data_IF_990620503321
#
_entry.id   IF_990620503321
#
_cell.length_a   1.000
_cell.length_b   1.000
_cell.length_c   1.000
_cell.angle_alpha   90.00
_cell.angle_beta   90.00
_cell.angle_gamma   90.00
#
_symmetry.space_group_name_H-M   'P 1'
#
loop_
_entity.id
_entity.type
_entity.pdbx_description
1 polymer ?
2 non-polymer ?
3 water ?
#
# COMPACT_ATOMS: atom_id res chain seq x y z
N UNK A 1 -28.80 -3.58 -7.94
CA UNK A 1 -29.84 -3.36 -8.94
C UNK A 1 -30.13 -1.87 -9.07
N UNK A 2 -30.79 -1.31 -8.06
CA UNK A 2 -30.81 0.13 -7.84
C UNK A 2 -30.48 0.28 -6.37
N UNK A 3 -29.80 -0.74 -5.87
CA UNK A 3 -29.45 -0.85 -4.47
C UNK A 3 -28.53 0.27 -3.98
N UNK A 4 -27.95 1.07 -4.87
CA UNK A 4 -27.10 2.16 -4.38
C UNK A 4 -27.88 3.43 -4.09
N UNK A 5 -28.61 3.96 -5.06
CA UNK A 5 -29.35 5.21 -4.80
C UNK A 5 -30.45 5.06 -3.75
N UNK A 6 -31.00 3.86 -3.63
CA UNK A 6 -31.99 3.60 -2.60
C UNK A 6 -31.39 3.60 -1.19
N UNK A 7 -30.09 3.32 -1.09
CA UNK A 7 -29.49 3.05 0.21
C UNK A 7 -28.44 4.02 0.68
N UNK A 8 -27.98 4.87 -0.23
CA UNK A 8 -26.92 5.82 0.11
C UNK A 8 -27.25 7.24 -0.37
N UNK A 9 -26.86 8.23 0.42
CA UNK A 9 -26.95 9.65 0.04
C UNK A 9 -25.57 10.03 -0.46
N UNK A 10 -25.51 10.54 -1.67
CA UNK A 10 -24.21 10.86 -2.22
C UNK A 10 -23.86 12.30 -1.84
N UNK A 11 -22.63 12.49 -1.41
CA UNK A 11 -22.13 13.82 -1.08
C UNK A 11 -21.08 14.28 -2.13
N UNK A 12 -20.10 15.04 -1.68
CA UNK A 12 -19.16 15.73 -2.57
C UNK A 12 -18.14 14.81 -3.26
N UNK A 13 -17.70 15.24 -4.43
CA UNK A 13 -16.67 14.53 -5.20
C UNK A 13 -15.32 14.52 -4.49
N UNK A 14 -14.72 13.34 -4.32
CA UNK A 14 -13.39 13.22 -3.72
C UNK A 14 -12.24 13.10 -4.76
N UNK A 15 -12.56 12.59 -5.94
CA UNK A 15 -11.55 12.34 -6.95
C UNK A 15 -12.14 11.85 -8.25
N UNK A 16 -11.34 11.82 -9.30
CA UNK A 16 -11.84 11.34 -10.59
C UNK A 16 -10.72 10.63 -11.33
N UNK A 17 -11.11 9.66 -12.15
CA UNK A 17 -10.18 9.01 -13.04
C UNK A 17 -10.80 8.82 -14.41
N UNK A 18 -10.15 7.97 -15.21
CA UNK A 18 -10.74 7.54 -16.46
C UNK A 18 -11.94 6.67 -16.12
N UNK A 19 -13.09 7.04 -16.66
CA UNK A 19 -14.29 6.23 -16.56
C UNK A 19 -14.90 6.20 -15.16
N UNK A 20 -14.39 6.98 -14.21
CA UNK A 20 -14.95 6.91 -12.85
C UNK A 20 -14.78 8.20 -12.03
N UNK A 21 -15.64 8.37 -11.03
CA UNK A 21 -15.49 9.45 -10.09
C UNK A 21 -15.68 8.79 -8.72
N UNK A 22 -15.07 9.36 -7.70
CA UNK A 22 -15.24 8.86 -6.33
C UNK A 22 -15.95 9.95 -5.57
N UNK A 23 -17.07 9.63 -4.91
CA UNK A 23 -17.77 10.62 -4.10
C UNK A 23 -17.96 10.07 -2.70
N UNK A 24 -17.86 10.94 -1.72
CA UNK A 24 -18.20 10.51 -0.36
C UNK A 24 -19.71 10.21 -0.32
N UNK A 25 -20.11 9.23 0.49
CA UNK A 25 -21.54 8.92 0.60
C UNK A 25 -21.84 8.49 2.01
N UNK A 26 -23.13 8.50 2.34
CA UNK A 26 -23.55 8.17 3.68
C UNK A 26 -24.65 7.14 3.56
N UNK A 27 -24.50 6.01 4.25
CA UNK A 27 -25.53 4.98 4.18
C UNK A 27 -26.75 5.49 4.94
N UNK A 28 -27.94 5.38 4.36
CA UNK A 28 -29.06 6.17 4.88
C UNK A 28 -29.58 5.65 6.21
N UNK A 29 -29.70 4.33 6.34
CA UNK A 29 -30.31 3.81 7.56
C UNK A 29 -29.35 3.66 8.72
N UNK A 30 -28.02 3.53 8.46
CA UNK A 30 -27.06 3.46 9.54
C UNK A 30 -26.26 4.73 9.77
N UNK A 31 -26.21 5.62 8.77
CA UNK A 31 -25.40 6.82 8.89
C UNK A 31 -23.90 6.63 8.69
N UNK A 32 -23.46 5.42 8.34
CA UNK A 32 -21.99 5.26 8.17
C UNK A 32 -21.55 5.92 6.88
N UNK A 33 -20.31 6.43 6.88
CA UNK A 33 -19.75 7.12 5.74
C UNK A 33 -18.83 6.22 4.97
N UNK A 34 -18.75 6.46 3.66
CA UNK A 34 -17.91 5.61 2.79
C UNK A 34 -17.43 6.48 1.64
N UNK A 35 -16.56 5.92 0.80
CA UNK A 35 -16.21 6.52 -0.48
C UNK A 35 -16.75 5.60 -1.58
N UNK A 36 -17.61 6.11 -2.45
CA UNK A 36 -18.13 5.31 -3.53
C UNK A 36 -17.36 5.60 -4.79
N UNK A 37 -16.76 4.57 -5.38
CA UNK A 37 -16.16 4.71 -6.71
C UNK A 37 -17.25 4.35 -7.69
N UNK A 38 -17.61 5.31 -8.53
CA UNK A 38 -18.75 5.19 -9.41
C UNK A 38 -18.19 5.04 -10.85
N UNK A 39 -18.43 3.90 -11.49
CA UNK A 39 -17.75 3.60 -12.75
C UNK A 39 -18.77 3.52 -13.86
N UNK A 40 -18.53 4.26 -14.95
CA UNK A 40 -19.37 4.12 -16.13
C UNK A 40 -19.02 2.83 -16.87
N UNK A 41 -19.88 1.83 -16.75
CA UNK A 41 -19.59 0.48 -17.21
C UNK A 41 -19.90 0.27 -18.72
N UNK A 42 -20.69 1.16 -19.31
CA UNK A 42 -21.00 1.03 -20.73
C UNK A 42 -19.83 1.52 -21.58
N UNK A 43 -18.90 2.23 -20.94
CA UNK A 43 -17.74 2.80 -21.62
C UNK A 43 -16.43 2.08 -21.26
N UNK A 44 -16.54 1.00 -20.50
CA UNK A 44 -15.37 0.20 -20.17
C UNK A 44 -15.08 -0.80 -21.28
N UNK A 45 -13.80 -0.93 -21.62
CA UNK A 45 -13.36 -1.96 -22.54
C UNK A 45 -13.35 -3.32 -21.84
N UNK A 46 -13.40 -4.38 -22.64
CA UNK A 46 -13.40 -5.74 -22.14
C UNK A 46 -12.24 -5.98 -21.18
N UNK A 47 -11.08 -5.39 -21.46
CA UNK A 47 -9.94 -5.59 -20.57
C UNK A 47 -10.16 -4.79 -19.28
N UNK A 48 -10.69 -3.58 -19.44
CA UNK A 48 -10.97 -2.71 -18.30
C UNK A 48 -11.93 -3.39 -17.32
N UNK A 49 -12.92 -4.08 -17.89
CA UNK A 49 -13.91 -4.80 -17.11
C UNK A 49 -13.24 -5.99 -16.45
N UNK A 50 -12.42 -6.70 -17.18
CA UNK A 50 -11.70 -7.81 -16.56
C UNK A 50 -10.90 -7.29 -15.35
N UNK A 51 -10.30 -6.11 -15.47
CA UNK A 51 -9.50 -5.61 -14.38
C UNK A 51 -10.37 -5.20 -13.16
N UNK A 52 -11.55 -4.63 -13.45
CA UNK A 52 -12.49 -4.24 -12.41
C UNK A 52 -12.99 -5.47 -11.65
N UNK A 53 -13.36 -6.53 -12.37
CA UNK A 53 -13.83 -7.75 -11.75
C UNK A 53 -12.78 -8.33 -10.86
N UNK A 54 -11.54 -8.40 -11.35
CA UNK A 54 -10.45 -9.00 -10.58
C UNK A 54 -10.18 -8.13 -9.33
N UNK A 55 -10.18 -6.83 -9.49
CA UNK A 55 -9.83 -6.00 -8.35
C UNK A 55 -10.94 -6.06 -7.27
N UNK A 56 -12.20 -6.12 -7.67
CA UNK A 56 -13.27 -6.16 -6.70
C UNK A 56 -13.29 -7.50 -5.97
N UNK A 57 -13.01 -8.56 -6.72
CA UNK A 57 -13.01 -9.90 -6.18
C UNK A 57 -11.90 -10.08 -5.17
N UNK A 58 -10.69 -9.64 -5.53
CA UNK A 58 -9.58 -9.69 -4.60
C UNK A 58 -9.83 -8.81 -3.40
N UNK A 59 -10.33 -7.61 -3.64
CA UNK A 59 -10.46 -6.65 -2.58
C UNK A 59 -11.53 -7.08 -1.56
N UNK A 60 -12.54 -7.79 -2.02
CA UNK A 60 -13.65 -8.12 -1.15
C UNK A 60 -13.18 -9.12 -0.09
N UNK A 61 -12.16 -9.93 -0.43
CA UNK A 61 -11.66 -10.96 0.49
C UNK A 61 -10.83 -10.36 1.65
N UNK A 62 -10.26 -9.20 1.41
CA UNK A 62 -9.24 -8.66 2.29
C UNK A 62 -9.83 -7.72 3.35
N UNK A 63 -9.80 -8.14 4.61
CA UNK A 63 -10.37 -7.32 5.67
C UNK A 63 -9.36 -7.18 6.82
N UNK A 64 -8.75 -6.01 6.83
CA UNK A 64 -7.68 -5.69 7.78
C UNK A 64 -7.74 -4.17 7.92
N UNK A 65 -7.42 -3.63 9.10
CA UNK A 65 -7.48 -2.18 9.27
C UNK A 65 -6.52 -1.38 8.40
N UNK A 66 -5.51 -2.03 7.83
CA UNK A 66 -4.54 -1.31 7.03
C UNK A 66 -4.74 -1.62 5.57
N UNK A 67 -5.96 -2.00 5.22
CA UNK A 67 -6.26 -2.17 3.78
C UNK A 67 -7.49 -1.29 3.55
N UNK A 68 -7.56 -0.51 2.46
CA UNK A 68 -8.78 0.26 2.17
C UNK A 68 -9.83 -0.79 1.82
N UNK A 69 -10.81 -0.99 2.69
CA UNK A 69 -11.71 -2.16 2.53
C UNK A 69 -12.85 -1.89 1.55
N UNK A 70 -13.24 -2.91 0.81
CA UNK A 70 -14.38 -2.84 -0.10
C UNK A 70 -15.58 -3.49 0.62
N UNK A 71 -16.66 -2.72 0.83
CA UNK A 71 -17.85 -3.18 1.60
C UNK A 71 -19.01 -3.65 0.76
N UNK A 72 -19.12 -3.12 -0.45
CA UNK A 72 -20.21 -3.50 -1.31
C UNK A 72 -19.84 -3.23 -2.76
N UNK A 73 -20.39 -4.02 -3.65
CA UNK A 73 -20.10 -3.85 -5.06
C UNK A 73 -21.43 -4.03 -5.78
N UNK A 74 -21.94 -2.93 -6.37
CA UNK A 74 -23.32 -2.85 -6.83
C UNK A 74 -23.46 -2.42 -8.30
N UNK A 75 -24.06 -3.27 -9.13
CA UNK A 75 -24.27 -2.90 -10.54
C UNK A 75 -25.65 -2.29 -10.76
N UNK A 76 -25.65 -1.04 -11.19
CA UNK A 76 -26.87 -0.35 -11.58
C UNK A 76 -26.92 -0.36 -13.11
N UNK A 77 -27.86 0.37 -13.72
CA UNK A 77 -28.03 0.31 -15.18
C UNK A 77 -26.72 0.52 -15.94
N UNK A 78 -26.20 1.74 -15.87
CA UNK A 78 -25.00 2.09 -16.63
C UNK A 78 -23.77 2.33 -15.74
N UNK A 79 -23.95 2.29 -14.43
CA UNK A 79 -22.87 2.59 -13.49
C UNK A 79 -22.69 1.45 -12.50
N UNK A 80 -21.44 1.16 -12.15
CA UNK A 80 -21.12 0.19 -11.10
C UNK A 80 -20.62 0.98 -9.88
N UNK A 81 -20.99 0.56 -8.68
CA UNK A 81 -20.64 1.30 -7.47
C UNK A 81 -19.84 0.40 -6.55
N UNK A 82 -18.63 0.84 -6.23
CA UNK A 82 -17.78 0.10 -5.33
C UNK A 82 -17.71 0.96 -4.06
N UNK A 83 -18.19 0.41 -2.94
CA UNK A 83 -18.32 1.20 -1.73
C UNK A 83 -17.17 0.81 -0.83
N UNK A 84 -16.20 1.73 -0.70
CA UNK A 84 -14.95 1.47 0.00
C UNK A 84 -14.91 2.25 1.32
N UNK A 85 -13.96 1.92 2.18
CA UNK A 85 -13.63 2.80 3.31
C UNK A 85 -13.38 4.22 2.85
N UNK A 86 -13.85 5.21 3.61
CA UNK A 86 -13.52 6.59 3.35
C UNK A 86 -12.18 6.91 3.98
N UNK A 87 -11.24 7.45 3.21
CA UNK A 87 -9.96 7.91 3.75
C UNK A 87 -9.82 9.37 3.33
N UNK A 88 -9.39 10.18 4.26
CA UNK A 88 -9.34 11.63 4.04
C UNK A 88 -7.94 12.20 4.28
N UNK A 89 -6.99 11.30 4.53
CA UNK A 89 -5.66 11.76 4.89
C UNK A 89 -4.70 11.93 3.71
N UNK A 90 -5.13 11.56 2.49
CA UNK A 90 -4.34 11.76 1.28
C UNK A 90 -3.34 10.61 1.15
N UNK A 91 -2.60 10.60 0.06
CA UNK A 91 -1.58 9.56 -0.17
C UNK A 91 -0.38 9.75 0.74
N UNK A 92 0.24 8.64 1.11
CA UNK A 92 1.48 8.71 1.84
C UNK A 92 2.51 9.48 1.01
N UNK A 93 2.47 9.33 -0.31
CA UNK A 93 3.36 10.11 -1.17
C UNK A 93 3.33 11.60 -0.79
N UNK A 94 2.13 12.17 -0.67
CA UNK A 94 2.01 13.59 -0.47
C UNK A 94 2.51 13.96 0.93
N UNK A 95 2.33 13.05 1.88
CA UNK A 95 2.75 13.33 3.24
C UNK A 95 4.28 13.33 3.38
N UNK A 96 4.94 12.38 2.70
CA UNK A 96 6.42 12.37 2.62
C UNK A 96 6.94 13.66 2.03
N UNK A 97 6.37 14.05 0.89
CA UNK A 97 6.77 15.30 0.22
C UNK A 97 6.62 16.49 1.17
N UNK A 98 5.47 16.62 1.82
CA UNK A 98 5.20 17.74 2.74
C UNK A 98 6.15 17.76 3.94
N UNK A 99 6.49 16.57 4.47
CA UNK A 99 7.36 16.51 5.66
C UNK A 99 8.84 16.40 5.32
N UNK A 100 9.13 16.19 4.05
CA UNK A 100 10.48 15.90 3.51
C UNK A 100 10.97 14.50 3.85
N UNK A 101 10.98 14.14 5.12
CA UNK A 101 11.31 12.78 5.53
C UNK A 101 10.76 12.54 6.95
N UNK A 102 10.78 11.28 7.39
CA UNK A 102 10.25 10.87 8.69
C UNK A 102 11.39 10.61 9.66
N UNK A 103 11.18 10.92 10.93
CA UNK A 103 12.09 10.50 11.98
C UNK A 103 12.14 8.96 11.95
N UNK A 104 13.17 8.38 12.57
CA UNK A 104 13.25 6.93 12.66
C UNK A 104 12.05 6.40 13.39
N UNK A 105 11.65 7.06 14.47
CA UNK A 105 10.46 6.57 15.20
C UNK A 105 9.22 6.54 14.29
N UNK A 106 9.01 7.60 13.53
CA UNK A 106 7.83 7.66 12.65
C UNK A 106 7.91 6.68 11.47
N UNK A 107 9.12 6.51 10.94
CA UNK A 107 9.32 5.65 9.79
C UNK A 107 9.09 4.22 10.23
N UNK A 108 9.54 3.90 11.45
CA UNK A 108 9.37 2.55 11.98
C UNK A 108 7.87 2.26 12.13
N UNK A 109 7.13 3.19 12.74
CA UNK A 109 5.69 2.99 12.86
C UNK A 109 4.99 2.91 11.50
N UNK A 110 5.44 3.72 10.56
CA UNK A 110 4.80 3.74 9.26
C UNK A 110 5.06 2.38 8.55
N UNK A 111 6.33 1.96 8.50
CA UNK A 111 6.62 0.72 7.76
C UNK A 111 6.08 -0.49 8.49
N UNK A 112 5.93 -0.39 9.81
CA UNK A 112 5.26 -1.48 10.53
C UNK A 112 3.86 -1.70 9.98
N UNK A 113 3.11 -0.60 9.78
CA UNK A 113 1.75 -0.75 9.31
C UNK A 113 1.74 -1.29 7.88
N UNK A 114 2.67 -0.78 7.05
CA UNK A 114 2.73 -1.22 5.67
C UNK A 114 3.01 -2.71 5.67
N UNK A 115 3.98 -3.15 6.46
CA UNK A 115 4.34 -4.56 6.51
C UNK A 115 3.20 -5.42 7.04
N UNK A 116 2.38 -4.85 7.96
CA UNK A 116 1.29 -5.65 8.50
C UNK A 116 0.24 -5.88 7.41
N UNK A 117 -0.01 -4.86 6.58
CA UNK A 117 -0.94 -5.01 5.48
C UNK A 117 -0.43 -6.02 4.47
N UNK A 118 0.88 -5.99 4.23
CA UNK A 118 1.46 -6.93 3.25
C UNK A 118 1.48 -8.34 3.82
N UNK A 119 1.82 -8.48 5.11
CA UNK A 119 1.82 -9.81 5.72
C UNK A 119 0.42 -10.41 5.63
N UNK A 120 -0.60 -9.58 5.86
CA UNK A 120 -1.99 -10.07 5.82
C UNK A 120 -2.32 -10.50 4.38
N UNK A 121 -1.94 -9.68 3.39
CA UNK A 121 -2.21 -10.06 1.99
C UNK A 121 -1.53 -11.39 1.68
N UNK A 122 -0.22 -11.49 1.98
CA UNK A 122 0.52 -12.70 1.65
C UNK A 122 -0.06 -13.93 2.34
N UNK A 123 -0.55 -13.76 3.56
CA UNK A 123 -1.08 -14.92 4.27
C UNK A 123 -2.37 -15.36 3.58
N UNK A 124 -2.98 -14.47 2.80
CA UNK A 124 -4.18 -14.80 2.05
C UNK A 124 -3.94 -15.08 0.57
N UNK A 125 -2.68 -15.28 0.24
CA UNK A 125 -2.29 -15.67 -1.10
C UNK A 125 -2.39 -14.52 -2.12
N UNK A 126 -2.32 -13.28 -1.65
CA UNK A 126 -2.42 -12.12 -2.59
C UNK A 126 -1.08 -11.39 -2.61
N UNK A 127 -0.55 -11.17 -3.79
CA UNK A 127 0.68 -10.39 -3.95
C UNK A 127 0.27 -9.11 -4.69
N UNK A 128 0.64 -7.97 -4.14
CA UNK A 128 0.10 -6.70 -4.65
C UNK A 128 0.77 -6.31 -5.98
N UNK A 129 2.11 -6.44 -6.02
CA UNK A 129 2.97 -6.14 -7.19
C UNK A 129 3.18 -4.66 -7.51
N UNK A 130 2.47 -3.78 -6.84
CA UNK A 130 2.62 -2.35 -7.17
C UNK A 130 2.66 -1.48 -5.97
N UNK A 131 3.38 -1.94 -4.95
CA UNK A 131 3.47 -1.18 -3.73
C UNK A 131 4.32 0.09 -3.92
N UNK A 132 3.80 1.26 -3.53
CA UNK A 132 4.55 2.53 -3.62
C UNK A 132 3.77 3.54 -2.82
N UNK A 133 4.38 4.70 -2.50
CA UNK A 133 3.71 5.67 -1.62
C UNK A 133 2.41 6.24 -2.18
N UNK A 134 2.25 6.26 -3.51
CA UNK A 134 1.00 6.72 -4.09
C UNK A 134 -0.17 5.76 -3.82
N UNK A 135 0.15 4.49 -3.48
CA UNK A 135 -0.87 3.47 -3.29
C UNK A 135 -1.08 3.17 -1.82
N UNK A 136 -0.56 4.03 -0.95
CA UNK A 136 -0.78 3.88 0.49
C UNK A 136 -1.51 5.17 0.91
N UNK A 137 -2.66 5.04 1.59
CA UNK A 137 -3.46 6.21 1.90
C UNK A 137 -3.59 6.38 3.37
N UNK A 138 -3.51 7.63 3.86
CA UNK A 138 -3.68 7.85 5.30
C UNK A 138 -5.15 7.97 5.62
N UNK A 139 -5.59 7.26 6.67
CA UNK A 139 -7.05 7.17 6.91
C UNK A 139 -7.67 8.52 7.17
N UNK A 140 -6.90 9.40 7.82
CA UNK A 140 -7.30 10.77 8.05
C UNK A 140 -6.05 11.62 8.28
N UNK A 141 -6.26 12.90 8.55
CA UNK A 141 -5.14 13.79 8.71
C UNK A 141 -4.54 13.70 10.13
N UNK A 142 -5.24 13.06 11.06
CA UNK A 142 -4.72 12.93 12.43
C UNK A 142 -3.42 12.09 12.46
N UNK A 143 -2.41 12.50 13.24
CA UNK A 143 -1.17 11.73 13.35
C UNK A 143 -1.53 10.33 13.89
N UNK A 144 -0.84 9.29 13.43
CA UNK A 144 -1.15 7.94 13.90
C UNK A 144 -2.30 7.29 13.16
N UNK A 145 -2.92 8.00 12.24
CA UNK A 145 -3.98 7.40 11.47
C UNK A 145 -3.43 6.20 10.72
N UNK A 146 -4.27 5.19 10.52
CA UNK A 146 -3.85 3.97 9.83
C UNK A 146 -3.37 4.35 8.44
N UNK A 147 -2.27 3.72 8.02
CA UNK A 147 -1.83 3.78 6.62
C UNK A 147 -2.45 2.62 5.88
N UNK A 148 -3.18 2.87 4.82
CA UNK A 148 -3.99 1.80 4.26
C UNK A 148 -3.62 1.50 2.81
N UNK A 149 -3.43 0.23 2.56
CA UNK A 149 -3.10 -0.21 1.19
C UNK A 149 -4.27 -0.17 0.23
N UNK A 150 -3.99 0.37 -0.95
CA UNK A 150 -4.99 0.58 -2.00
C UNK A 150 -4.48 0.09 -3.36
N UNK A 151 -5.37 0.13 -4.34
CA UNK A 151 -5.08 -0.19 -5.76
C UNK A 151 -4.53 -1.59 -6.01
N UNK A 152 -5.46 -2.55 -6.00
CA UNK A 152 -5.12 -3.95 -6.22
C UNK A 152 -5.28 -4.31 -7.67
N UNK A 153 -5.20 -3.30 -8.53
CA UNK A 153 -5.37 -3.54 -9.96
C UNK A 153 -4.31 -4.41 -10.60
N UNK A 154 -3.15 -4.58 -9.96
CA UNK A 154 -2.13 -5.46 -10.52
C UNK A 154 -1.93 -6.68 -9.62
N UNK A 155 -2.79 -6.84 -8.61
CA UNK A 155 -2.57 -7.91 -7.65
C UNK A 155 -2.78 -9.27 -8.30
N UNK A 156 -2.09 -10.27 -7.80
CA UNK A 156 -2.24 -11.65 -8.28
C UNK A 156 -2.49 -12.60 -7.12
N UNK A 157 -3.15 -13.71 -7.41
CA UNK A 157 -3.35 -14.77 -6.43
C UNK A 157 -2.33 -15.84 -6.69
N UNK A 158 -1.62 -16.25 -5.63
CA UNK A 158 -0.51 -17.19 -5.73
C UNK A 158 -0.69 -18.36 -4.79
N UNK A 159 -0.09 -19.49 -5.17
CA UNK A 159 0.02 -20.62 -4.27
C UNK A 159 1.42 -20.60 -3.65
N UNK A 160 1.92 -21.75 -3.23
CA UNK A 160 3.16 -21.79 -2.45
C UNK A 160 4.41 -21.83 -3.31
N UNK A 161 4.24 -21.76 -4.63
CA UNK A 161 5.39 -21.79 -5.54
C UNK A 161 5.54 -20.49 -6.35
N UNK A 162 6.71 -20.31 -6.93
CA UNK A 162 6.98 -19.17 -7.81
C UNK A 162 6.48 -19.48 -9.23
N UNK A 163 6.07 -18.45 -9.95
CA UNK A 163 5.66 -18.60 -11.33
C UNK A 163 6.02 -17.32 -12.06
N UNK A 164 6.09 -17.37 -13.38
CA UNK A 164 6.23 -16.12 -14.12
C UNK A 164 4.89 -15.43 -14.33
N UNK A 165 4.62 -14.37 -13.58
CA UNK A 165 3.31 -13.71 -13.62
C UNK A 165 3.31 -12.51 -14.55
N UNK A 166 4.43 -12.26 -15.22
CA UNK A 166 4.51 -11.16 -16.16
C UNK A 166 5.27 -9.96 -15.63
N UNK A 167 5.62 -9.07 -16.56
CA UNK A 167 6.39 -7.89 -16.22
C UNK A 167 5.43 -6.75 -15.93
N UNK A 168 5.29 -6.37 -14.65
CA UNK A 168 4.38 -5.30 -14.32
C UNK A 168 4.85 -4.76 -13.01
N UNK A 169 4.60 -3.48 -12.82
CA UNK A 169 4.90 -2.81 -11.56
C UNK A 169 5.32 -1.38 -11.87
N UNK A 170 6.01 -0.74 -10.94
CA UNK A 170 6.43 0.66 -11.20
C UNK A 170 7.95 0.71 -11.15
N UNK A 171 8.60 1.27 -12.19
CA UNK A 171 10.06 1.09 -12.37
C UNK A 171 10.92 1.26 -11.10
N UNK A 172 10.77 2.33 -10.30
CA UNK A 172 11.66 2.57 -9.17
C UNK A 172 11.48 1.57 -8.03
N UNK A 173 10.38 0.84 -8.10
CA UNK A 173 10.03 -0.13 -7.05
C UNK A 173 10.09 -1.59 -7.53
N UNK A 174 10.42 -1.81 -8.80
CA UNK A 174 10.50 -3.16 -9.35
C UNK A 174 11.61 -3.96 -8.69
N UNK A 175 11.37 -5.25 -8.49
CA UNK A 175 12.36 -6.14 -7.89
C UNK A 175 13.33 -6.73 -8.93
N UNK A 176 14.48 -7.17 -8.47
CA UNK A 176 15.44 -7.71 -9.41
C UNK A 176 14.86 -8.93 -10.15
N UNK A 177 14.12 -9.78 -9.46
CA UNK A 177 13.61 -10.96 -10.14
C UNK A 177 12.63 -10.64 -11.25
N UNK A 178 11.82 -9.59 -11.09
CA UNK A 178 10.91 -9.20 -12.17
C UNK A 178 11.74 -8.63 -13.32
N UNK A 179 12.75 -7.83 -13.00
CA UNK A 179 13.60 -7.25 -14.08
C UNK A 179 14.41 -8.33 -14.84
N UNK A 180 14.80 -9.37 -14.15
CA UNK A 180 15.51 -10.49 -14.78
C UNK A 180 14.55 -11.44 -15.50
N UNK A 181 13.27 -11.19 -15.34
CA UNK A 181 12.24 -12.08 -15.86
C UNK A 181 12.37 -13.50 -15.31
N UNK A 182 12.65 -13.59 -14.00
CA UNK A 182 12.61 -14.85 -13.28
C UNK A 182 11.22 -15.09 -12.68
N UNK A 183 10.85 -16.35 -12.46
CA UNK A 183 9.60 -16.60 -11.72
C UNK A 183 9.69 -15.90 -10.38
N UNK A 184 8.54 -15.50 -9.84
CA UNK A 184 8.58 -14.67 -8.65
C UNK A 184 7.30 -14.83 -7.87
N UNK A 185 7.27 -14.25 -6.68
CA UNK A 185 6.07 -14.36 -5.84
C UNK A 185 6.04 -13.25 -4.80
N UNK A 186 5.58 -13.59 -3.59
CA UNK A 186 5.46 -12.64 -2.47
C UNK A 186 6.66 -11.74 -2.26
N UNK A 187 7.90 -12.26 -2.43
CA UNK A 187 8.98 -11.36 -2.07
C UNK A 187 9.03 -10.05 -2.87
N UNK A 188 8.42 -10.00 -4.04
CA UNK A 188 8.48 -8.73 -4.80
C UNK A 188 7.97 -7.57 -3.96
N UNK A 189 6.94 -7.82 -3.13
CA UNK A 189 6.40 -6.73 -2.36
C UNK A 189 7.33 -6.33 -1.25
N UNK A 190 8.14 -7.25 -0.74
CA UNK A 190 9.07 -6.87 0.32
C UNK A 190 10.18 -5.97 -0.26
N UNK A 191 10.61 -6.27 -1.47
CA UNK A 191 11.59 -5.36 -2.09
C UNK A 191 11.03 -3.95 -2.18
N UNK A 192 9.79 -3.80 -2.65
CA UNK A 192 9.16 -2.46 -2.69
C UNK A 192 9.05 -1.84 -1.29
N UNK A 193 8.77 -2.65 -0.27
CA UNK A 193 8.75 -2.13 1.10
C UNK A 193 10.11 -1.56 1.47
N UNK A 194 11.19 -2.22 1.04
CA UNK A 194 12.51 -1.70 1.30
C UNK A 194 12.76 -0.34 0.65
N UNK A 195 12.36 -0.21 -0.60
CA UNK A 195 12.44 1.08 -1.30
C UNK A 195 11.67 2.15 -0.54
N UNK A 196 10.43 1.82 -0.13
CA UNK A 196 9.67 2.79 0.62
C UNK A 196 10.32 3.17 1.94
N UNK A 197 10.85 2.20 2.67
CA UNK A 197 11.48 2.50 3.95
C UNK A 197 12.67 3.44 3.75
N UNK A 198 13.50 3.17 2.74
CA UNK A 198 14.64 4.06 2.44
C UNK A 198 14.09 5.47 2.18
N UNK A 199 13.01 5.56 1.37
CA UNK A 199 12.42 6.88 1.06
C UNK A 199 11.92 7.55 2.34
N UNK A 200 11.28 6.79 3.23
CA UNK A 200 10.78 7.40 4.45
C UNK A 200 11.85 8.08 5.27
N UNK A 201 13.02 7.46 5.33
CA UNK A 201 14.07 7.95 6.22
C UNK A 201 14.82 9.19 5.69
N UNK A 202 14.93 9.34 4.37
CA UNK A 202 15.75 10.45 3.82
C UNK A 202 15.05 11.29 2.76
N UNK A 203 13.90 10.82 2.27
CA UNK A 203 13.05 11.60 1.38
C UNK A 203 13.33 11.45 -0.11
N UNK A 204 14.26 10.58 -0.46
CA UNK A 204 14.58 10.29 -1.88
C UNK A 204 14.83 8.78 -2.03
N UNK A 205 14.71 8.24 -3.25
CA UNK A 205 14.80 6.78 -3.40
C UNK A 205 16.19 6.20 -3.56
N UNK A 206 16.34 4.89 -3.27
CA UNK A 206 17.65 4.23 -3.35
C UNK A 206 18.11 4.03 -4.78
N UNK A 207 17.18 3.91 -5.71
CA UNK A 207 17.50 3.68 -7.11
C UNK A 207 16.82 4.77 -7.91
N UNK A 208 17.63 5.61 -8.57
CA UNK A 208 17.12 6.74 -9.38
C UNK A 208 18.09 6.98 -10.54
N UNK A 209 17.65 6.89 -11.80
CA UNK A 209 18.49 7.32 -12.90
C UNK A 209 17.57 7.65 -14.03
N UNK A 210 17.87 8.72 -14.75
CA UNK A 210 17.00 9.12 -15.86
C UNK A 210 17.17 8.18 -17.05
N UNK A 211 18.21 7.35 -17.05
CA UNK A 211 18.40 6.39 -18.10
C UNK A 211 17.89 5.06 -17.56
N UNK A 212 16.86 4.51 -18.19
CA UNK A 212 16.19 3.38 -17.56
C UNK A 212 17.07 2.13 -17.63
N UNK A 213 17.94 2.02 -18.65
CA UNK A 213 18.88 0.89 -18.68
C UNK A 213 19.80 0.91 -17.46
N UNK A 214 20.32 2.08 -17.10
CA UNK A 214 21.10 2.19 -15.89
C UNK A 214 20.25 1.88 -14.64
N UNK A 215 19.07 2.45 -14.58
CA UNK A 215 18.21 2.23 -13.39
C UNK A 215 18.01 0.71 -13.20
N UNK A 216 17.58 0.02 -14.22
CA UNK A 216 17.35 -1.41 -14.06
C UNK A 216 18.60 -2.21 -13.78
N UNK A 217 19.75 -1.80 -14.34
CA UNK A 217 21.00 -2.47 -13.98
C UNK A 217 21.33 -2.30 -12.50
N UNK A 218 21.10 -1.10 -11.98
CA UNK A 218 21.39 -0.80 -10.59
C UNK A 218 20.46 -1.64 -9.66
N UNK A 219 19.18 -1.68 -10.00
CA UNK A 219 18.26 -2.49 -9.21
C UNK A 219 18.69 -3.95 -9.24
N UNK A 220 18.95 -4.50 -10.44
CA UNK A 220 19.29 -5.91 -10.54
C UNK A 220 20.53 -6.26 -9.74
N UNK A 221 21.46 -5.32 -9.63
CA UNK A 221 22.70 -5.54 -8.86
C UNK A 221 22.53 -5.24 -7.36
N UNK A 222 21.40 -4.66 -6.99
CA UNK A 222 21.22 -4.23 -5.60
C UNK A 222 22.17 -3.12 -5.25
N UNK A 223 22.43 -2.27 -6.23
CA UNK A 223 23.44 -1.22 -6.09
C UNK A 223 22.83 0.06 -5.54
N UNK A 224 22.93 0.28 -4.23
CA UNK A 224 22.50 1.52 -3.60
C UNK A 224 23.44 1.75 -2.41
N UNK A 225 23.40 2.95 -1.88
CA UNK A 225 24.22 3.25 -0.72
C UNK A 225 23.51 4.18 0.23
N UNK A 226 24.25 4.65 1.25
CA UNK A 226 23.72 5.51 2.32
C UNK A 226 24.60 6.76 2.44
N UNK A 227 24.40 7.74 1.54
CA UNK A 227 25.23 8.96 1.42
C UNK A 227 25.18 9.90 2.62
N UNK A 228 26.30 10.57 2.91
CA UNK A 228 26.31 11.63 3.93
C UNK A 228 25.73 12.94 3.43
N UNK A 229 25.30 13.81 4.34
CA UNK A 229 25.30 13.60 5.79
C UNK A 229 23.99 12.95 6.26
N UNK A 230 22.99 12.90 5.39
CA UNK A 230 21.65 12.56 5.87
C UNK A 230 21.60 11.15 6.46
N UNK A 231 22.36 10.20 5.92
CA UNK A 231 22.39 8.87 6.53
C UNK A 231 23.32 8.75 7.73
N UNK A 232 24.10 9.79 8.00
CA UNK A 232 25.13 9.72 9.04
C UNK A 232 24.54 9.41 10.41
N UNK A 233 23.43 10.07 10.73
CA UNK A 233 22.79 9.94 12.02
C UNK A 233 21.69 8.85 12.08
N UNK A 234 21.49 8.12 10.99
CA UNK A 234 20.53 7.01 11.00
C UNK A 234 21.21 5.77 11.56
N UNK A 235 20.48 5.07 12.42
CA UNK A 235 20.98 3.90 13.13
C UNK A 235 21.27 2.74 12.20
N UNK A 236 22.20 1.88 12.61
CA UNK A 236 22.63 0.71 11.85
C UNK A 236 21.50 -0.28 11.74
N UNK A 237 20.61 -0.28 12.74
CA UNK A 237 19.45 -1.16 12.75
C UNK A 237 18.51 -0.82 11.60
N UNK A 238 18.28 0.46 11.37
CA UNK A 238 17.39 0.90 10.27
C UNK A 238 17.99 0.41 8.93
N UNK A 239 19.31 0.59 8.77
CA UNK A 239 19.98 0.25 7.52
C UNK A 239 20.02 -1.26 7.33
N UNK A 240 20.22 -1.98 8.41
CA UNK A 240 20.27 -3.43 8.32
C UNK A 240 18.90 -3.98 7.87
N UNK A 241 17.83 -3.39 8.39
CA UNK A 241 16.49 -3.81 7.99
C UNK A 241 16.27 -3.51 6.52
N UNK A 242 16.67 -2.32 6.06
CA UNK A 242 16.55 -2.02 4.63
C UNK A 242 17.37 -3.06 3.82
N UNK A 243 18.57 -3.39 4.26
CA UNK A 243 19.41 -4.33 3.50
C UNK A 243 18.71 -5.68 3.37
N UNK A 244 18.04 -6.12 4.44
CA UNK A 244 17.31 -7.39 4.48
C UNK A 244 16.20 -7.39 3.48
N UNK A 245 15.59 -6.24 3.27
CA UNK A 245 14.49 -6.16 2.29
C UNK A 245 15.02 -5.99 0.84
N UNK A 246 16.09 -5.22 0.69
CA UNK A 246 16.72 -5.00 -0.59
C UNK A 246 17.79 -6.07 -0.82
N UNK A 247 17.39 -7.32 -0.60
CA UNK A 247 18.28 -8.46 -0.82
C UNK A 247 17.94 -9.00 -2.18
N UNK A 248 18.96 -9.10 -3.05
CA UNK A 248 18.68 -9.37 -4.48
C UNK A 248 18.07 -10.76 -4.74
N UNK A 249 18.60 -11.77 -4.07
CA UNK A 249 18.08 -13.12 -4.25
C UNK A 249 16.77 -13.26 -3.44
N UNK A 250 15.61 -13.41 -4.12
CA UNK A 250 14.36 -13.35 -3.33
C UNK A 250 14.25 -14.50 -2.35
N UNK A 251 15.03 -15.56 -2.51
CA UNK A 251 14.94 -16.69 -1.59
C UNK A 251 15.59 -16.34 -0.27
N UNK A 252 16.47 -15.34 -0.27
CA UNK A 252 17.19 -14.92 0.93
C UNK A 252 16.66 -13.61 1.51
N UNK A 253 15.63 -13.07 0.86
CA UNK A 253 15.06 -11.80 1.27
C UNK A 253 14.16 -12.03 2.50
N UNK A 254 14.16 -11.09 3.42
CA UNK A 254 13.29 -11.17 4.61
C UNK A 254 11.83 -11.23 4.17
N UNK A 255 11.00 -11.93 4.92
CA UNK A 255 9.55 -11.87 4.64
C UNK A 255 8.90 -10.80 5.52
N UNK A 256 7.65 -10.43 5.22
CA UNK A 256 6.94 -9.48 6.02
C UNK A 256 6.79 -9.97 7.47
N UNK A 257 6.41 -11.23 7.64
CA UNK A 257 6.29 -11.80 9.00
C UNK A 257 7.60 -11.70 9.76
N UNK A 258 8.72 -11.98 9.10
CA UNK A 258 10.01 -11.87 9.73
C UNK A 258 10.40 -10.43 10.06
N UNK A 259 10.10 -9.49 9.17
CA UNK A 259 10.52 -8.13 9.38
C UNK A 259 9.79 -7.53 10.61
N UNK A 260 8.56 -7.99 10.82
CA UNK A 260 7.74 -7.42 11.88
C UNK A 260 8.27 -7.82 13.26
N UNK A 261 9.20 -8.77 13.30
CA UNK A 261 9.82 -9.21 14.56
C UNK A 261 11.20 -8.59 14.79
N UNK A 262 11.67 -7.76 13.87
CA UNK A 262 12.98 -7.15 14.03
C UNK A 262 12.92 -6.07 15.10
N UNK A 263 13.94 -6.02 16.00
CA UNK A 263 13.88 -5.06 17.10
C UNK A 263 13.58 -3.59 16.69
N UNK A 264 14.14 -3.14 15.55
CA UNK A 264 13.93 -1.76 15.15
C UNK A 264 12.46 -1.47 14.97
N UNK A 265 11.69 -2.51 14.61
CA UNK A 265 10.26 -2.38 14.45
C UNK A 265 9.54 -2.57 15.81
N UNK A 266 9.90 -3.59 16.57
CA UNK A 266 9.03 -3.87 17.72
C UNK A 266 9.63 -3.67 19.11
N UNK A 267 10.81 -3.05 19.18
CA UNK A 267 11.37 -2.64 20.47
C UNK A 267 10.81 -1.26 20.82
N UNK A 268 9.82 -1.29 21.69
CA UNK A 268 8.95 -0.15 21.92
C UNK A 268 9.59 0.93 22.78
N UNK A 269 9.89 2.08 22.17
CA UNK A 269 10.22 3.28 22.93
C UNK A 269 8.89 3.86 23.38
N UNK A 270 8.62 3.81 24.68
CA UNK A 270 7.26 4.01 25.18
C UNK A 270 7.09 5.10 26.25
N UNK A 271 8.02 6.04 26.31
CA UNK A 271 7.86 7.18 27.21
C UNK A 271 6.57 7.95 26.87
N UNK A 272 6.33 8.17 25.58
CA UNK A 272 5.17 8.94 25.12
C UNK A 272 3.95 8.04 24.85
N UNK A 273 4.02 6.79 25.31
CA UNK A 273 2.97 5.76 25.10
C UNK A 273 2.98 4.81 26.35
N UNK A 274 3.26 5.41 27.50
CA UNK A 274 3.18 4.75 28.81
C UNK A 274 1.73 4.79 29.21
N UNK A 275 1.41 4.44 30.45
CA UNK A 275 -0.01 4.37 30.74
C UNK A 275 -0.62 5.77 30.74
N UNK A 276 -1.88 5.83 30.35
CA UNK A 276 -2.59 7.08 30.27
C UNK A 276 -4.03 6.78 30.71
N UNK A 277 -4.67 7.74 31.34
CA UNK A 277 -6.08 7.64 31.65
C UNK A 277 -6.91 7.57 30.36
N UNK A 278 -7.86 6.66 30.37
CA UNK A 278 -8.72 6.47 29.23
C UNK A 278 -10.17 6.56 29.62
N UNK A 279 -11.00 7.21 28.81
CA UNK A 279 -12.42 7.28 29.09
C UNK A 279 -13.16 5.94 28.87
N UNK A 280 -14.12 5.66 29.76
CA UNK A 280 -15.05 4.78 29.57
C UNK A 280 -15.82 4.92 28.48
N UNK A 281 -16.12 3.82 27.78
CA UNK A 281 -17.13 3.81 26.72
C UNK A 281 -18.35 3.05 27.21
N UNK A 282 -19.52 3.56 26.86
CA UNK A 282 -20.76 2.96 27.31
C UNK A 282 -21.79 3.14 26.19
N UNK A 283 -22.09 2.04 25.53
CA UNK A 283 -23.05 2.04 24.42
C UNK A 283 -24.28 1.21 24.77
N UNK A 284 -24.68 1.21 26.04
CA UNK A 284 -25.79 0.38 26.54
C UNK A 284 -27.13 1.12 26.58
X LIG B 1 -1.99 4.76 -7.82
#
# INVERSE_FOLDING_TARGET
>A
STKFSDNYDVKEELGKGAFSVVRRCVHKTTGLEFAAKIINTKKLSARDFQKLEREARICRKLQHPNIVRLHDSIQEESFHYLVFDLVTGGELFEDIVAREFYSEADASHCIQQILESIAYCHSNGIVHRNLKPENLLLASKAKGAAVKLADFGLAIEVNDSEAWHGFAGTPGYLSPEVLKKDPYSKPVDIWACGVILYILLVGYPPFWDEDQHRLYAQIKAGAYDYPSPEWDTVTPEAKSLIDSMLTVNPKKRITADQALKVPWICNRERVASAIHRQDTVDCL
>B hetero
1 MG MG
#
